data_IF_164892754510
#
_entry.id   IF_164892754510
#
_cell.length_a   1.000
_cell.length_b   1.000
_cell.length_c   1.000
_cell.angle_alpha   90.00
_cell.angle_beta   90.00
_cell.angle_gamma   90.00
#
_symmetry.space_group_name_H-M   'P 1'
#
loop_
_entity.id
_entity.type
_entity.pdbx_description
1 polymer ?
#
# COMPACT_ATOMS: atom_id res chain seq x y z
N UNK A 1 -4.27 -31.09 -51.75
CA UNK A 1 -4.01 -30.79 -50.01
C UNK A 1 -4.90 -30.12 -49.02
N UNK A 2 -5.83 -29.16 -49.13
CA UNK A 2 -6.84 -28.45 -48.29
C UNK A 2 -7.64 -29.45 -47.68
N UNK A 3 -8.47 -30.56 -48.71
CA UNK A 3 -9.49 -31.24 -47.67
C UNK A 3 -8.88 -32.50 -47.37
N UNK A 4 -8.04 -32.96 -47.05
CA UNK A 4 -7.12 -33.76 -46.15
C UNK A 4 -6.43 -33.03 -44.75
N UNK A 5 -6.39 -31.77 -44.78
CA UNK A 5 -5.94 -31.12 -43.48
C UNK A 5 -7.37 -30.65 -42.83
N UNK A 6 -8.81 -30.64 -43.83
CA UNK A 6 -10.03 -30.61 -42.89
C UNK A 6 -10.57 -31.66 -42.37
N UNK A 7 -9.98 -32.90 -42.76
CA UNK A 7 -10.62 -34.10 -42.10
C UNK A 7 -9.63 -34.11 -41.02
N UNK A 8 -8.26 -33.70 -40.98
CA UNK A 8 -7.42 -34.40 -39.83
C UNK A 8 -7.97 -33.10 -38.50
N UNK A 9 -8.70 -32.02 -38.75
CA UNK A 9 -8.51 -31.16 -37.95
C UNK A 9 -10.08 -31.86 -37.27
N UNK A 10 -11.15 -31.87 -38.24
CA UNK A 10 -12.18 -33.12 -37.68
C UNK A 10 -11.74 -34.16 -36.59
N UNK A 11 -11.03 -34.74 -37.16
CA UNK A 11 -10.53 -36.03 -36.47
C UNK A 11 -10.18 -35.79 -34.65
N UNK A 12 -8.94 -34.79 -35.00
CA UNK A 12 -8.46 -34.06 -33.40
C UNK A 12 -9.68 -33.50 -32.60
N UNK A 13 -10.69 -33.00 -33.43
CA UNK A 13 -11.47 -32.26 -32.28
C UNK A 13 -12.38 -33.88 -31.93
N UNK A 14 -12.73 -34.99 -32.46
CA UNK A 14 -13.56 -35.94 -32.18
C UNK A 14 -12.76 -36.77 -31.04
N UNK A 15 -11.33 -36.52 -30.85
CA UNK A 15 -10.72 -37.31 -29.65
C UNK A 15 -9.90 -36.39 -28.31
N UNK A 16 -10.59 -35.27 -28.59
CA UNK A 16 -10.00 -34.33 -27.21
C UNK A 16 -11.12 -35.30 -26.34
N UNK A 17 -10.16 -35.60 -24.95
CA UNK A 17 -11.31 -35.86 -23.83
C UNK A 17 -11.97 -34.95 -23.26
N UNK A 18 -13.46 -34.97 -23.46
CA UNK A 18 -13.79 -33.97 -23.28
C UNK A 18 -14.72 -34.32 -21.40
N UNK A 19 -13.71 -34.19 -21.01
CA UNK A 19 -13.48 -34.01 -19.12
C UNK A 19 -13.32 -32.50 -18.66
N UNK A 20 -13.68 -31.49 -19.28
CA UNK A 20 -13.73 -29.97 -18.44
C UNK A 20 -14.80 -30.38 -17.45
N UNK A 21 -14.70 -30.33 -16.47
CA UNK A 21 -15.66 -30.69 -15.15
C UNK A 21 -15.63 -29.29 -15.12
N UNK A 22 -16.56 -28.62 -15.29
CA UNK A 22 -16.89 -27.80 -14.70
C UNK A 22 -17.18 -27.93 -12.99
N UNK A 23 -16.66 -27.30 -12.35
CA UNK A 23 -17.11 -27.14 -10.69
C UNK A 23 -18.29 -26.51 -10.98
N UNK A 24 -19.81 -26.81 -9.88
CA UNK A 24 -20.81 -26.22 -10.05
C UNK A 24 -20.54 -25.03 -9.32
N UNK A 25 -21.09 -23.61 -9.16
CA UNK A 25 -20.74 -22.74 -8.42
C UNK A 25 -21.34 -23.39 -6.66
N UNK A 26 -20.85 -23.29 -5.96
CA UNK A 26 -21.56 -23.06 -4.40
C UNK A 26 -22.82 -22.17 -4.17
N UNK A 27 -23.74 -22.94 -3.94
CA UNK A 27 -24.71 -21.86 -4.03
C UNK A 27 -25.43 -21.26 -2.15
N UNK A 28 -25.26 -19.72 -2.28
CA UNK A 28 -25.24 -18.91 -0.73
C UNK A 28 -26.87 -18.20 -1.01
N UNK A 29 -27.27 -18.47 0.19
CA UNK A 29 -28.05 -17.22 0.36
C UNK A 29 -27.97 -16.12 1.44
N UNK A 30 -27.77 -14.86 1.07
CA UNK A 30 -27.60 -13.36 1.71
C UNK A 30 -28.58 -12.79 2.06
N UNK A 31 -29.45 -12.46 2.72
CA UNK A 31 -30.39 -11.76 3.46
C UNK A 31 -29.82 -10.37 4.58
N UNK A 32 -30.47 -9.24 3.30
CA UNK A 32 -30.08 -7.94 3.57
C UNK A 32 -31.55 -7.29 4.20
N UNK A 33 -30.78 -6.90 5.75
CA UNK A 33 -32.12 -6.11 6.79
C UNK A 33 -32.27 -4.69 6.64
N UNK A 34 -32.84 -4.18 5.27
CA UNK A 34 -32.71 -2.71 5.35
C UNK A 34 -33.52 -1.72 6.23
N UNK A 35 -34.42 -2.26 7.10
CA UNK A 35 -35.30 -1.69 7.76
C UNK A 35 -34.89 -0.99 8.76
N UNK A 36 -33.60 -1.15 9.60
CA UNK A 36 -32.93 -0.72 10.58
C UNK A 36 -31.25 -0.40 10.61
N UNK A 37 -31.18 0.64 10.43
CA UNK A 37 -29.33 1.06 10.91
C UNK A 37 -29.18 0.33 12.21
N UNK A 38 -27.45 -0.80 12.04
CA UNK A 38 -27.10 -0.82 12.96
C UNK A 38 -25.98 0.01 13.63
N UNK A 39 -25.41 0.81 12.97
CA UNK A 39 -23.97 1.55 13.21
C UNK A 39 -24.23 2.89 11.74
N UNK A 40 -23.55 3.64 11.67
CA UNK A 40 -23.21 4.89 10.81
C UNK A 40 -21.71 5.04 10.73
N UNK A 41 -21.07 4.18 9.49
CA UNK A 41 -19.75 4.69 9.56
C UNK A 41 -19.14 5.95 9.67
N UNK A 42 -18.06 6.84 10.19
CA UNK A 42 -16.85 7.36 9.96
C UNK A 42 -16.94 8.41 8.47
N UNK A 43 -16.92 9.60 8.03
CA UNK A 43 -16.95 9.86 7.22
C UNK A 43 -15.54 9.78 6.39
N UNK A 44 -14.81 9.11 7.75
CA UNK A 44 -12.80 9.04 7.12
C UNK A 44 -12.80 7.26 7.29
N UNK A 45 -14.16 6.54 7.36
CA UNK A 45 -13.83 5.49 7.61
C UNK A 45 -12.86 4.46 6.78
N UNK A 46 -12.86 5.08 5.51
CA UNK A 46 -11.83 4.30 4.39
C UNK A 46 -10.23 5.48 5.12
N UNK A 47 -9.14 4.78 5.24
CA UNK A 47 -7.88 5.59 5.87
C UNK A 47 -6.92 4.66 5.43
N UNK A 48 -5.58 5.30 5.03
CA UNK A 48 -4.41 4.84 5.24
C UNK A 48 -3.27 5.30 5.97
N UNK A 49 -2.00 4.29 6.04
CA UNK A 49 -1.04 4.52 7.05
C UNK A 49 0.34 4.74 5.58
N UNK A 50 1.34 5.86 6.05
CA UNK A 50 2.26 6.03 5.58
C UNK A 50 3.56 6.02 6.75
N UNK A 51 4.06 4.70 6.46
CA UNK A 51 5.38 3.90 7.41
C UNK A 51 6.65 5.49 7.58
N UNK A 52 7.42 4.94 8.71
CA UNK A 52 8.53 5.59 9.03
C UNK A 52 10.05 4.64 8.62
N UNK A 53 9.89 3.56 8.04
CA UNK A 53 10.96 2.59 7.66
C UNK A 53 11.42 2.92 6.69
N UNK A 54 12.75 2.92 7.21
CA UNK A 54 13.56 3.54 6.20
C UNK A 54 14.13 1.95 4.98
N UNK A 55 14.10 1.97 3.80
CA UNK A 55 15.16 1.12 3.01
C UNK A 55 15.68 0.52 3.28
N UNK A 56 16.47 0.69 4.44
CA UNK A 56 17.52 -0.05 5.14
C UNK A 56 17.00 -1.23 6.32
N UNK A 57 15.70 -0.88 6.18
CA UNK A 57 14.84 -2.12 7.30
C UNK A 57 14.46 -3.44 5.84
N UNK A 58 15.26 -4.41 6.19
CA UNK A 58 15.57 -5.21 5.50
C UNK A 58 14.96 -6.70 6.53
N UNK A 59 13.81 -7.78 6.32
CA UNK A 59 13.52 -8.42 7.57
C UNK A 59 13.44 -10.25 5.97
N UNK A 60 13.52 -10.80 6.66
CA UNK A 60 12.98 -12.16 5.64
C UNK A 60 13.48 -12.26 4.82
N UNK A 61 14.77 -11.84 4.04
CA UNK A 61 15.47 -11.59 2.66
C UNK A 61 14.66 -10.76 2.06
N UNK A 62 14.36 -9.69 2.15
CA UNK A 62 13.25 -8.62 1.46
C UNK A 62 13.59 -7.29 2.38
N UNK A 63 13.42 -6.43 1.49
CA UNK A 63 13.88 -5.21 1.76
C UNK A 63 12.32 -4.30 1.26
N UNK A 64 11.13 -4.35 2.13
CA UNK A 64 9.94 -4.27 1.50
C UNK A 64 9.79 -2.09 1.13
N UNK A 65 10.35 -1.72 2.07
CA UNK A 65 10.23 -0.25 2.19
C UNK A 65 10.35 0.75 1.23
N UNK A 66 11.49 0.41 0.38
CA UNK A 66 11.91 0.68 -0.66
C UNK A 66 11.91 2.72 -0.73
N UNK A 67 11.48 3.29 -1.66
CA UNK A 67 11.04 4.49 -1.85
C UNK A 67 9.66 4.88 -1.07
N UNK A 68 8.92 3.89 -0.53
CA UNK A 68 7.30 4.48 -0.14
C UNK A 68 7.25 4.60 1.54
N UNK A 69 8.18 5.33 1.96
CA UNK A 69 8.16 5.69 3.91
C UNK A 69 8.25 7.29 3.66
N UNK A 70 7.44 7.90 4.78
CA UNK A 70 7.54 9.38 5.12
C UNK A 70 8.41 9.77 4.49
N UNK A 71 9.91 8.94 5.01
CA UNK A 71 11.82 9.56 4.77
C UNK A 71 11.65 10.10 3.45
N UNK A 72 11.07 9.00 2.62
CA UNK A 72 11.59 9.10 1.19
C UNK A 72 10.74 9.18 -0.17
N UNK A 73 9.34 8.61 -0.04
CA UNK A 73 8.45 8.45 -0.86
C UNK A 73 8.19 10.15 -1.85
N UNK A 74 8.33 9.34 -3.24
CA UNK A 74 8.25 10.68 -4.10
C UNK A 74 6.34 11.49 -3.87
N UNK A 75 6.21 12.64 -3.06
CA UNK A 75 5.24 13.24 -2.88
C UNK A 75 4.93 14.00 -4.43
N UNK A 76 5.62 14.27 -5.26
CA UNK A 76 5.55 15.38 -5.82
C UNK A 76 4.86 14.61 -7.43
N UNK A 77 4.77 13.01 -7.38
CA UNK A 77 4.25 12.18 -7.92
C UNK A 77 2.46 12.07 -8.43
N UNK A 78 2.07 12.11 -9.59
CA UNK A 78 1.06 13.11 -9.93
C UNK A 78 0.00 12.17 -9.89
N UNK A 79 0.00 10.52 -10.09
CA UNK A 79 -0.63 9.55 -9.28
C UNK A 79 -0.88 9.52 -8.07
N UNK A 80 -0.07 9.64 -7.39
CA UNK A 80 -0.17 9.95 -5.67
C UNK A 80 -1.10 10.69 -5.93
N UNK A 81 -0.78 12.21 -5.65
CA UNK A 81 -2.32 13.03 -4.99
C UNK A 81 -3.51 12.71 -6.04
N UNK A 82 -3.77 12.11 -7.08
CA UNK A 82 -5.00 11.75 -7.70
C UNK A 82 -5.52 10.88 -6.93
N UNK A 83 -4.35 9.74 -6.43
CA UNK A 83 -5.15 8.69 -5.88
C UNK A 83 -5.75 8.56 -4.64
N UNK A 84 -4.90 10.09 -3.77
CA UNK A 84 -5.59 10.25 -2.19
C UNK A 84 -6.89 11.12 -3.03
N UNK A 85 -6.99 12.12 -3.88
CA UNK A 85 -7.99 12.80 -3.81
C UNK A 85 -9.01 11.53 -4.44
N UNK A 86 -9.20 10.86 -4.84
CA UNK A 86 -10.02 9.65 -5.39
C UNK A 86 -11.28 9.25 -4.15
N UNK A 87 -10.16 9.14 -3.40
CA UNK A 87 -11.08 8.71 -1.79
C UNK A 87 -12.31 9.79 -1.33
N UNK A 88 -11.70 11.31 -1.90
CA UNK A 88 -12.55 12.34 -1.07
C UNK A 88 -12.14 12.85 0.57
N UNK A 89 -12.53 11.87 1.68
CA UNK A 89 -12.10 12.25 2.60
C UNK A 89 -11.54 11.21 3.22
N UNK A 90 -9.63 10.87 2.44
CA UNK A 90 -9.07 9.97 3.14
C UNK A 90 -8.28 10.16 4.44
N UNK A 91 -8.14 9.65 5.55
CA UNK A 91 -7.62 9.94 6.46
C UNK A 91 -6.25 9.00 6.15
N UNK A 92 -5.16 9.78 6.21
CA UNK A 92 -3.59 9.87 6.08
C UNK A 92 -3.28 9.63 7.71
N UNK A 93 -2.72 8.57 8.30
CA UNK A 93 -1.98 7.93 9.45
C UNK A 93 -0.27 8.20 9.13
N UNK A 94 0.21 9.39 9.52
CA UNK A 94 1.68 9.46 9.36
C UNK A 94 2.46 8.48 10.45
N UNK A 95 2.60 7.08 10.42
CA UNK A 95 3.12 6.33 11.80
C UNK A 95 3.29 4.81 11.52
N UNK A 96 3.99 4.62 12.55
CA UNK A 96 4.62 2.81 12.67
C UNK A 96 5.48 2.80 13.59
N UNK A 97 5.80 1.95 13.78
CA UNK A 97 7.29 1.38 15.20
C UNK A 97 8.31 2.50 14.69
N UNK A 98 8.47 2.97 14.08
CA UNK A 98 10.12 3.79 14.68
C UNK A 98 9.32 5.32 14.50
N UNK A 99 7.96 5.67 14.70
CA UNK A 99 7.44 7.33 15.56
C UNK A 99 7.68 7.33 16.54
N UNK A 100 8.74 6.66 17.77
CA UNK A 100 8.64 7.02 18.82
C UNK A 100 9.93 7.33 18.52
N UNK A 101 10.88 7.32 17.38
CA UNK A 101 12.39 7.32 17.72
C UNK A 101 12.40 8.85 16.84
N UNK A 102 11.69 9.26 16.05
CA UNK A 102 11.45 10.66 15.11
C UNK A 102 11.59 11.63 16.05
N UNK A 103 12.85 12.36 15.76
CA UNK A 103 13.23 14.42 16.20
C UNK A 103 13.03 15.09 15.08
N UNK A 104 12.15 15.96 15.11
CA UNK A 104 12.16 17.02 14.28
C UNK A 104 13.25 18.00 14.14
N UNK A 105 13.56 18.37 12.82
CA UNK A 105 14.51 19.86 12.75
C UNK A 105 14.00 21.05 13.15
N UNK A 106 13.92 21.29 14.71
CA UNK A 106 13.16 22.17 15.00
C UNK A 106 14.55 22.91 16.02
N UNK A 107 15.22 24.11 16.09
CA UNK A 107 15.88 24.65 17.12
C UNK A 107 16.69 23.93 17.76
N UNK A 108 17.50 22.36 17.05
CA UNK A 108 18.17 21.87 17.62
C UNK A 108 19.74 22.29 17.24
N UNK A 109 21.37 22.27 18.28
CA UNK A 109 21.97 21.66 17.63
C UNK A 109 22.71 21.08 17.14
N UNK A 110 22.03 20.03 16.71
CA UNK A 110 22.35 18.74 16.47
C UNK A 110 22.16 18.69 14.99
N UNK A 111 23.34 17.44 14.07
CA UNK A 111 22.91 17.54 13.17
C UNK A 111 21.52 16.87 12.45
N UNK A 112 20.95 17.01 11.51
CA UNK A 112 19.75 16.22 11.46
C UNK A 112 19.65 14.70 10.63
N UNK A 113 20.44 13.76 11.59
CA UNK A 113 20.57 12.54 10.80
C UNK A 113 19.64 11.36 11.00
N UNK A 114 19.78 11.14 10.00
CA UNK A 114 18.19 9.19 9.75
C UNK A 114 18.66 8.85 10.17
N UNK A 115 17.67 7.74 10.22
CA UNK A 115 17.74 6.06 11.13
C UNK A 115 18.73 5.46 10.62
N UNK A 116 19.14 4.89 11.26
CA UNK A 116 20.92 4.19 11.20
C UNK A 116 20.01 2.47 11.69
N UNK A 117 20.52 1.20 11.07
CA UNK A 117 20.98 0.10 11.96
C UNK A 117 21.74 0.39 13.06
N UNK A 118 21.09 -0.01 14.25
CA UNK A 118 21.98 -0.10 15.30
C UNK A 118 21.60 -1.04 16.69
N UNK A 119 22.78 -2.11 16.79
CA UNK A 119 22.33 -3.47 17.73
C UNK A 119 21.46 -3.21 18.68
N UNK A 120 21.52 -2.05 19.64
CA UNK A 120 20.78 -1.84 20.37
C UNK A 120 19.93 -0.93 20.53
N UNK A 121 19.65 -0.35 19.31
CA UNK A 121 18.37 0.19 19.60
C UNK A 121 16.92 -0.29 19.22
N UNK A 122 16.01 0.86 19.68
CA UNK A 122 14.42 0.11 19.87
C UNK A 122 14.18 -0.45 18.12
N UNK A 123 13.83 -1.50 18.20
CA UNK A 123 13.08 -1.88 16.90
C UNK A 123 14.46 -1.85 15.93
N UNK A 124 16.38 -2.50 16.33
CA UNK A 124 17.52 -2.07 15.86
C UNK A 124 17.85 -0.69 15.06
N UNK A 125 16.91 0.38 15.28
CA UNK A 125 17.43 1.50 14.59
C UNK A 125 17.84 2.70 15.35
N UNK A 126 18.36 3.25 15.27
CA UNK A 126 18.95 4.70 15.83
C UNK A 126 17.56 5.30 16.23
N UNK A 127 17.88 6.83 16.84
CA UNK A 127 16.64 7.84 16.54
C UNK A 127 17.06 8.40 15.53
N UNK A 128 15.89 8.73 14.37
CA UNK A 128 16.58 9.50 12.85
C UNK A 128 15.76 11.01 13.37
N UNK A 129 15.67 11.46 12.13
CA UNK A 129 15.48 13.19 12.30
C UNK A 129 14.78 13.29 10.69
N UNK A 130 13.77 14.17 10.87
CA UNK A 130 12.60 14.65 9.66
C UNK A 130 13.22 16.07 9.43
N UNK A 131 13.69 16.85 8.49
CA UNK A 131 13.70 18.07 7.88
C UNK A 131 12.67 18.24 7.92
N UNK A 132 12.50 19.81 8.40
CA UNK A 132 11.56 20.58 8.28
C UNK A 132 11.14 20.91 6.46
N UNK A 133 12.34 21.11 5.74
CA UNK A 133 11.95 20.72 4.45
C UNK A 133 11.05 19.40 3.77
N UNK A 134 11.04 18.50 4.63
CA UNK A 134 10.47 16.71 4.21
C UNK A 134 9.44 16.98 4.96
N UNK A 135 9.30 17.85 6.23
CA UNK A 135 8.10 18.33 6.80
C UNK A 135 7.06 19.19 6.06
N UNK A 136 7.55 20.05 5.68
CA UNK A 136 6.61 20.69 4.15
C UNK A 136 6.13 20.28 2.77
N UNK A 137 6.87 19.60 2.76
CA UNK A 137 6.60 18.67 1.47
C UNK A 137 5.36 17.68 1.80
N UNK A 138 5.63 16.86 2.88
CA UNK A 138 4.50 16.17 3.09
C UNK A 138 2.98 17.20 3.54
N UNK A 139 3.15 18.14 4.21
CA UNK A 139 1.94 19.32 4.15
C UNK A 139 1.38 19.92 3.21
N UNK A 140 2.08 19.90 2.45
CA UNK A 140 1.96 20.57 1.14
C UNK A 140 1.39 19.71 0.01
N UNK A 141 1.24 18.07 0.44
CA UNK A 141 0.55 17.12 -0.58
C UNK A 141 -0.77 16.84 0.31
N UNK A 142 -0.79 17.00 1.60
CA UNK A 142 -1.95 16.71 2.38
C UNK A 142 -2.74 17.86 2.20
N UNK A 143 -2.73 19.19 2.14
CA UNK A 143 -2.73 20.44 1.43
C UNK A 143 -3.32 20.39 0.42
N UNK A 144 -3.07 19.92 -0.63
CA UNK A 144 -3.72 19.62 -1.61
C UNK A 144 -4.49 18.67 -1.86
N UNK A 145 -4.22 17.57 -1.66
CA UNK A 145 -5.19 16.58 -1.66
C UNK A 145 -6.57 16.18 -0.95
N UNK A 146 -6.88 17.02 -0.09
CA UNK A 146 -7.74 16.91 1.32
C UNK A 146 -7.66 16.50 2.14
#
# INVERSE_FOLDING_TARGET
MAARHLLLLALVCLHAPHSASAQQPEEATVIVKGSTKIAVTDVNYICATIDWWPPEKCNYNQCPWGQSSILNLDLDHPFLAQAIQEFHNLRIRLGGSLQDRVVYDVGTNSPCSPFTNVSNGLFGFSAGCLSMDRWDKLNDLFQKTG
#
